data_IF_618203682037
#
_entry.id   IF_618203682037
#
_cell.length_a   1.000
_cell.length_b   1.000
_cell.length_c   1.000
_cell.angle_alpha   90.00
_cell.angle_beta   90.00
_cell.angle_gamma   90.00
#
_symmetry.space_group_name_H-M   'P 1'
#
loop_
_entity.id
_entity.type
_entity.pdbx_description
1 polymer ?
#
# COMPACT_ATOMS: atom_id res chain seq x y z
N UNK A 1 4.05 -3.05 -35.40
CA UNK A 1 4.23 -3.02 -33.61
C UNK A 1 3.14 -3.93 -33.63
N UNK A 2 3.19 -5.03 -32.64
CA UNK A 2 1.89 -5.73 -32.04
C UNK A 2 0.74 -4.51 -31.79
N UNK A 3 -0.28 -5.48 -32.22
CA UNK A 3 -1.67 -4.93 -31.03
C UNK A 3 -1.33 -4.84 -29.65
N UNK A 4 -0.89 -5.93 -28.76
CA UNK A 4 -0.32 -5.61 -27.64
C UNK A 4 0.99 -5.00 -27.16
N UNK A 5 1.62 -4.11 -27.84
CA UNK A 5 2.61 -3.43 -28.20
C UNK A 5 1.92 -1.73 -26.50
N UNK A 6 0.55 -1.52 -27.02
CA UNK A 6 0.24 -0.48 -26.19
C UNK A 6 0.15 -1.50 -24.40
N UNK A 7 -0.20 -2.54 -24.19
CA UNK A 7 -0.68 -3.45 -23.18
C UNK A 7 0.79 -3.26 -22.23
N UNK A 8 1.82 -4.19 -23.67
CA UNK A 8 3.49 -4.26 -22.77
C UNK A 8 3.89 -2.84 -22.54
N UNK A 9 3.75 -1.90 -23.14
CA UNK A 9 4.42 -0.57 -22.83
C UNK A 9 3.68 -0.51 -21.41
N UNK A 10 3.14 -0.01 -21.14
CA UNK A 10 1.85 -0.11 -19.75
C UNK A 10 2.27 -1.06 -18.63
N UNK A 11 2.33 -1.80 -19.03
CA UNK A 11 2.92 -3.17 -18.24
C UNK A 11 4.65 -2.92 -17.36
N UNK A 12 5.03 -2.76 -18.96
CA UNK A 12 6.55 -1.76 -18.39
C UNK A 12 6.94 -0.77 -17.62
N UNK A 13 6.43 0.54 -17.59
CA UNK A 13 6.17 1.10 -17.13
C UNK A 13 5.26 0.94 -15.60
N UNK A 14 4.52 0.40 -15.37
CA UNK A 14 4.48 -0.06 -14.45
C UNK A 14 5.37 -0.57 -13.35
N UNK A 15 6.03 -1.81 -13.71
CA UNK A 15 6.97 -2.52 -13.35
C UNK A 15 8.29 -1.57 -13.03
N UNK A 16 8.54 -0.40 -13.42
CA UNK A 16 9.54 0.93 -13.75
C UNK A 16 8.94 1.51 -12.36
N UNK A 17 8.21 1.53 -12.38
CA UNK A 17 7.52 2.50 -10.99
C UNK A 17 7.45 1.67 -9.82
N UNK A 18 7.08 0.38 -9.82
CA UNK A 18 7.05 -0.55 -9.12
C UNK A 18 8.75 -0.46 -8.14
N UNK A 19 9.46 -0.55 -9.30
CA UNK A 19 10.96 -0.71 -8.42
C UNK A 19 11.45 0.41 -7.93
N UNK A 20 10.91 1.78 -8.13
CA UNK A 20 11.57 2.96 -7.28
C UNK A 20 10.50 2.33 -5.88
N UNK A 21 11.62 3.16 -5.12
CA UNK A 21 11.72 3.01 -3.69
C UNK A 21 10.97 4.69 -3.77
N UNK A 22 9.49 4.80 -3.59
CA UNK A 22 9.21 6.68 -3.14
C UNK A 22 9.99 7.19 -2.08
N UNK A 23 9.62 8.42 -1.36
CA UNK A 23 10.39 8.94 -0.36
C UNK A 23 8.62 9.79 0.59
N UNK A 24 8.10 9.69 1.90
CA UNK A 24 7.12 9.60 2.50
C UNK A 24 6.70 10.67 1.47
N UNK A 25 7.31 11.99 1.46
CA UNK A 25 6.49 12.82 0.88
C UNK A 25 6.32 12.82 -0.73
N UNK A 26 6.72 11.99 -1.69
CA UNK A 26 6.21 11.48 -2.78
C UNK A 26 5.50 10.26 -2.59
N UNK A 27 4.82 9.55 -1.87
CA UNK A 27 4.14 8.37 -1.57
C UNK A 27 3.23 8.44 -2.44
N UNK A 28 2.58 9.39 -2.05
CA UNK A 28 0.44 9.51 -2.32
C UNK A 28 0.45 9.42 -3.93
N UNK A 29 1.25 10.43 -4.29
CA UNK A 29 1.83 10.38 -5.52
C UNK A 29 2.20 9.36 -6.44
N UNK A 30 3.03 8.29 -5.85
CA UNK A 30 3.26 7.38 -6.35
C UNK A 30 2.28 6.64 -6.34
N UNK A 31 1.54 6.37 -5.70
CA UNK A 31 0.64 5.26 -5.35
C UNK A 31 -0.36 5.26 -6.50
N UNK A 32 -1.07 6.97 -6.53
CA UNK A 32 -1.86 7.67 -7.61
C UNK A 32 -1.24 6.97 -8.72
N UNK A 33 -0.44 7.33 -9.52
CA UNK A 33 0.32 6.66 -10.35
C UNK A 33 0.26 5.14 -10.94
N UNK A 34 0.73 4.32 -9.63
CA UNK A 34 0.57 3.33 -10.05
C UNK A 34 -0.86 2.44 -10.13
N UNK A 35 -2.26 3.30 -9.30
CA UNK A 35 -3.44 3.21 -9.45
C UNK A 35 -3.86 3.29 -10.66
N UNK A 36 -3.31 4.79 -11.65
CA UNK A 36 -3.63 5.08 -12.90
C UNK A 36 -3.77 4.32 -13.86
N UNK A 37 -1.92 3.49 -13.98
CA UNK A 37 -1.59 2.84 -14.35
C UNK A 37 -2.08 0.79 -14.38
N UNK A 38 -2.88 1.13 -13.84
CA UNK A 38 -3.24 -0.14 -13.53
C UNK A 38 -4.52 -0.51 -14.11
N UNK A 39 -5.34 0.76 -14.07
CA UNK A 39 -7.01 1.13 -14.50
C UNK A 39 -6.47 1.09 -16.03
N UNK A 40 -5.69 1.86 -16.58
CA UNK A 40 -5.56 1.79 -17.61
C UNK A 40 -5.38 0.66 -18.35
N UNK A 41 -4.26 -0.20 -17.76
CA UNK A 41 -3.90 -1.61 -17.96
C UNK A 41 -5.60 -2.56 -18.07
N UNK A 42 -6.44 -1.94 -17.21
CA UNK A 42 -7.41 -2.94 -17.24
C UNK A 42 -8.51 -2.61 -18.21
N UNK A 43 -8.27 -1.28 -18.84
CA UNK A 43 -9.50 -0.47 -19.21
C UNK A 43 -9.49 -0.93 -20.72
N UNK A 44 -7.77 -1.50 -21.34
CA UNK A 44 -7.22 -1.68 -22.47
C UNK A 44 -7.43 -3.00 -22.57
N UNK A 45 -7.25 -3.94 -21.57
CA UNK A 45 -7.62 -5.51 -21.39
C UNK A 45 -9.00 -6.22 -21.63
N UNK A 46 -9.85 -5.01 -20.91
CA UNK A 46 -11.52 -5.19 -21.60
C UNK A 46 -11.86 -4.77 -22.77
N UNK A 47 -11.23 -3.78 -22.62
CA UNK A 47 -11.55 -3.19 -24.75
C UNK A 47 -11.30 -3.92 -25.64
N UNK A 48 -9.94 -5.05 -25.35
CA UNK A 48 -9.30 -5.37 -26.52
C UNK A 48 -9.55 -7.09 -25.93
N UNK A 49 -10.32 -7.76 -25.37
CA UNK A 49 -9.67 -9.46 -25.01
C UNK A 49 -10.03 -10.41 -26.38
N UNK A 50 -10.81 -9.52 -27.75
CA UNK A 50 -10.24 -10.30 -28.95
C UNK A 50 -9.36 -10.20 -29.19
N UNK A 51 -8.46 -9.37 -28.95
CA UNK A 51 -6.39 -9.12 -29.64
C UNK A 51 -5.91 -10.09 -28.52
N UNK A 52 -6.58 -10.34 -27.30
CA UNK A 52 -5.73 -11.34 -26.47
C UNK A 52 -5.79 -13.25 -26.98
N UNK A 53 -6.89 -12.90 -27.38
CA UNK A 53 -7.11 -14.61 -27.79
C UNK A 53 -6.63 -15.20 -29.53
N UNK A 54 -6.04 -14.28 -30.01
CA UNK A 54 -5.53 -14.21 -31.45
C UNK A 54 -3.89 -13.86 -30.77
N UNK A 55 -3.70 -14.06 -30.02
CA UNK A 55 -2.19 -13.63 -29.99
C UNK A 55 -1.40 -14.72 -29.67
N UNK A 56 0.11 -13.96 -29.74
CA UNK A 56 1.15 -15.35 -29.90
C UNK A 56 1.08 -15.46 -28.73
N UNK A 57 1.36 -17.21 -28.13
CA UNK A 57 1.14 -17.61 -26.93
C UNK A 57 2.52 -17.27 -26.34
N UNK A 58 3.53 -16.82 -26.89
CA UNK A 58 4.81 -16.42 -26.11
C UNK A 58 4.86 -14.99 -25.75
N UNK A 59 3.85 -14.14 -26.18
CA UNK A 59 3.46 -12.79 -25.79
C UNK A 59 2.33 -12.76 -24.51
N UNK A 60 1.13 -13.85 -24.38
CA UNK A 60 0.44 -14.11 -23.26
C UNK A 60 0.97 -14.78 -22.10
N UNK A 61 2.10 -15.45 -22.20
CA UNK A 61 3.19 -15.87 -21.67
C UNK A 61 4.20 -14.94 -20.70
N UNK A 62 4.63 -13.91 -21.68
CA UNK A 62 5.26 -12.61 -20.90
C UNK A 62 4.36 -11.64 -20.05
N UNK A 63 3.02 -11.30 -20.81
CA UNK A 63 2.28 -11.16 -20.01
C UNK A 63 1.58 -11.44 -18.47
N UNK A 64 1.61 -12.39 -18.33
CA UNK A 64 1.44 -13.68 -17.67
C UNK A 64 1.99 -13.27 -16.02
N UNK A 65 3.38 -13.57 -16.51
CA UNK A 65 4.96 -13.36 -16.01
C UNK A 65 4.62 -12.42 -15.30
N UNK A 66 4.97 -11.36 -16.31
CA UNK A 66 5.13 -9.73 -15.37
C UNK A 66 3.85 -9.41 -14.52
N UNK A 67 2.53 -9.81 -14.86
CA UNK A 67 1.30 -9.51 -14.25
C UNK A 67 1.38 -10.59 -12.68
N UNK A 68 2.02 -11.37 -12.48
CA UNK A 68 2.47 -11.99 -10.98
C UNK A 68 3.78 -11.34 -10.80
N UNK A 69 4.69 -10.59 -10.94
CA UNK A 69 5.70 -9.93 -10.35
C UNK A 69 5.40 -8.63 -10.32
N UNK A 70 4.28 -7.84 -10.41
CA UNK A 70 3.30 -6.98 -10.14
C UNK A 70 2.90 -7.43 -9.29
N UNK A 71 2.23 -8.06 -9.17
CA UNK A 71 1.50 -8.72 -8.01
C UNK A 71 2.28 -9.34 -6.57
N UNK A 72 3.58 -9.50 -6.64
CA UNK A 72 4.12 -10.31 -5.59
C UNK A 72 4.87 -8.80 -5.39
N UNK A 73 5.47 -7.63 -6.55
CA UNK A 73 5.57 -6.03 -5.64
C UNK A 73 4.65 -5.55 -5.06
N UNK A 74 3.46 -5.50 -5.00
CA UNK A 74 1.89 -4.83 -4.56
C UNK A 74 1.96 -5.38 -3.19
N UNK A 75 1.89 -7.30 -3.30
CA UNK A 75 1.75 -7.70 -1.72
C UNK A 75 2.95 -7.24 -0.97
N UNK A 76 4.22 -6.98 -1.08
CA UNK A 76 5.06 -6.74 -0.61
C UNK A 76 5.51 -5.46 0.21
N UNK A 77 4.73 -4.43 -0.68
CA UNK A 77 4.04 -2.89 -0.22
C UNK A 77 2.79 -3.32 0.69
N UNK A 78 1.86 -4.30 0.22
CA UNK A 78 0.99 -3.94 1.05
C UNK A 78 1.29 -4.62 2.25
N UNK A 79 2.47 -4.90 2.86
CA UNK A 79 2.63 -6.19 3.62
C UNK A 79 3.57 -5.18 4.73
N UNK A 80 4.64 -4.34 3.93
CA UNK A 80 5.40 -3.15 4.52
C UNK A 80 4.42 -2.11 5.27
N UNK A 81 3.06 -1.91 4.50
CA UNK A 81 2.32 -0.98 5.40
C UNK A 81 1.67 -1.58 6.35
N UNK A 82 1.28 -2.75 6.54
CA UNK A 82 0.93 -3.58 7.89
C UNK A 82 1.46 -3.47 8.60
N UNK A 83 2.96 -3.97 8.71
CA UNK A 83 3.79 -3.88 9.59
C UNK A 83 4.17 -2.44 10.53
N UNK A 84 4.40 -0.99 9.47
CA UNK A 84 4.24 0.31 10.05
C UNK A 84 3.11 0.29 10.20
N UNK A 85 1.74 0.32 10.21
CA UNK A 85 0.73 0.63 10.59
C UNK A 85 0.49 -0.23 11.89
N UNK A 86 1.14 -1.55 12.37
CA UNK A 86 1.49 -2.44 13.86
C UNK A 86 1.79 -1.67 14.58
N UNK A 87 3.02 -1.22 14.40
CA UNK A 87 3.88 -0.26 14.92
C UNK A 87 3.90 0.63 15.22
N UNK A 88 3.01 2.01 14.60
CA UNK A 88 2.35 2.98 14.79
C UNK A 88 1.19 2.53 16.20
N UNK A 89 0.39 2.05 16.19
CA UNK A 89 -0.16 1.01 17.00
C UNK A 89 0.10 0.97 18.47
N UNK A 90 1.66 0.25 18.47
CA UNK A 90 2.35 -0.08 19.26
C UNK A 90 2.75 1.26 20.21
N UNK A 91 3.70 1.75 19.39
CA UNK A 91 3.80 3.30 20.14
C UNK A 91 2.65 4.11 20.50
N UNK A 92 1.77 3.94 19.78
CA UNK A 92 0.49 4.71 21.03
C UNK A 92 0.05 4.19 21.79
N UNK A 93 -0.07 2.58 22.45
CA UNK A 93 -0.31 1.53 23.17
C UNK A 93 1.02 2.06 24.22
N UNK A 94 2.08 2.39 24.05
CA UNK A 94 3.20 2.51 24.86
C UNK A 94 3.30 4.10 25.16
N UNK A 95 2.92 4.85 24.58
CA UNK A 95 2.76 6.65 24.95
C UNK A 95 1.58 6.96 25.80
N UNK A 96 0.39 5.47 25.90
CA UNK A 96 -0.67 6.17 26.72
C UNK A 96 -0.48 5.29 27.96
N UNK A 97 0.67 3.95 28.09
CA UNK A 97 1.22 3.17 29.59
C UNK A 97 1.76 4.55 30.01
N UNK A 98 2.58 5.34 29.14
CA UNK A 98 3.61 6.71 29.79
C UNK A 98 3.11 7.84 30.36
N UNK A 99 1.72 8.01 30.05
CA UNK A 99 0.71 9.22 31.00
C UNK A 99 0.84 8.47 32.03
N UNK A 100 1.02 9.78 32.60
CA UNK A 100 2.25 9.98 34.07
C UNK A 100 1.07 8.99 35.05
N UNK A 101 1.49 8.15 35.73
CA UNK A 101 0.91 7.57 36.84
C UNK A 101 0.53 8.45 37.85
N UNK A 102 0.34 9.94 38.08
CA UNK A 102 -0.23 11.01 38.72
C UNK A 102 -1.24 11.60 38.53
N UNK A 103 -1.83 11.30 36.93
CA UNK A 103 -2.85 12.18 36.11
C UNK A 103 -4.06 12.13 36.89
N UNK A 104 -4.35 11.15 37.48
CA UNK A 104 -5.61 10.53 38.13
C UNK A 104 -5.42 11.03 39.58
N UNK A 105 -3.93 11.63 39.92
CA UNK A 105 -4.38 11.66 41.51
C UNK A 105 -5.26 13.07 42.22
N UNK A 106 -5.42 14.00 41.55
CA UNK A 106 -6.12 15.19 40.90
C UNK A 106 -7.67 15.44 41.23
N UNK A 107 -8.09 13.94 40.93
CA UNK A 107 -9.62 14.05 41.37
C UNK A 107 -10.08 12.95 42.43
N UNK A 108 -9.28 12.64 43.24
CA UNK A 108 -9.64 11.31 44.31
C UNK A 108 -9.24 12.34 44.95
N UNK A 109 -10.46 12.77 45.54
CA UNK A 109 -10.85 13.51 47.21
C UNK A 109 -10.91 12.28 47.91
N UNK A 110 -9.91 12.21 48.85
CA UNK A 110 -9.88 11.69 49.92
C UNK A 110 -10.49 11.81 51.27
N UNK A 111 -11.48 10.78 51.35
CA UNK A 111 -12.34 10.77 52.06
C UNK A 111 -12.16 10.71 53.66
N UNK A 112 -10.79 10.51 53.80
CA UNK A 112 -10.02 10.40 54.97
C UNK A 112 -9.38 11.42 55.61
N UNK A 113 -9.87 12.73 55.30
CA UNK A 113 -8.87 13.81 55.20
C UNK A 113 -9.59 14.78 55.91
N UNK A 114 -11.02 14.18 56.57
CA UNK A 114 -11.77 14.98 57.89
C UNK A 114 -11.61 14.32 58.83
N UNK A 115 -10.80 14.46 59.56
CA UNK A 115 -10.62 13.85 60.93
C UNK A 115 -8.97 14.26 61.52
N UNK A 116 -9.18 15.73 62.18
CA UNK A 116 -8.13 16.52 63.36
C UNK A 116 -8.43 17.82 63.24
N UNK A 117 -8.97 18.46 64.24
CA UNK A 117 -8.81 19.50 64.92
C UNK A 117 -9.08 20.89 64.18
#
# INVERSE_FOLDING_TARGET
MSPLDPLRLKTKRLMELLDQTPSDETYDDWIEKIQHLLNEREAFIAAHSNLLAGANQAIIQELVADSRQIDLKLSAETAKLGVQISQLRQTQSSRKSYVDPYEDVDNSFSPYFDSRQ
#
